data_IF_014339212348
#
_entry.id   IF_014339212348
#
_cell.length_a   1.000
_cell.length_b   1.000
_cell.length_c   1.000
_cell.angle_alpha   90.00
_cell.angle_beta   90.00
_cell.angle_gamma   90.00
#
_symmetry.space_group_name_H-M   'P 1'
#
loop_
_entity.id
_entity.type
_entity.pdbx_description
1 polymer ?
#
# COMPACT_ATOMS: atom_id res chain seq x y z
N UNK A 1 5.91 -83.17 -33.16
CA UNK A 1 7.49 -82.12 -33.43
C UNK A 1 7.38 -81.89 -31.94
N UNK A 2 8.19 -82.91 -30.62
CA UNK A 2 8.66 -82.40 -30.02
C UNK A 2 10.22 -81.44 -30.23
N UNK A 3 10.17 -80.30 -29.77
CA UNK A 3 12.02 -79.51 -30.01
C UNK A 3 12.46 -80.26 -29.96
N UNK A 4 13.78 -80.86 -30.61
CA UNK A 4 14.57 -81.90 -30.41
C UNK A 4 15.26 -80.73 -28.97
N UNK A 5 16.32 -81.57 -28.34
CA UNK A 5 16.92 -81.41 -26.78
C UNK A 5 17.20 -80.15 -26.85
N UNK A 6 17.72 -80.18 -27.91
CA UNK A 6 19.05 -79.07 -28.28
C UNK A 6 18.60 -77.85 -28.59
N UNK A 7 17.60 -77.74 -29.07
CA UNK A 7 16.67 -76.05 -28.66
C UNK A 7 15.96 -76.01 -28.06
N UNK A 8 15.41 -76.53 -27.04
CA UNK A 8 14.50 -76.59 -25.89
C UNK A 8 16.12 -75.84 -24.96
N UNK A 9 17.06 -76.73 -25.04
CA UNK A 9 18.42 -76.17 -24.10
C UNK A 9 18.25 -74.58 -24.58
N UNK A 10 18.73 -74.19 -26.23
CA UNK A 10 19.31 -73.09 -26.25
C UNK A 10 17.96 -72.04 -25.94
N UNK A 11 16.82 -72.58 -25.87
CA UNK A 11 16.05 -71.26 -25.82
C UNK A 11 15.75 -71.09 -24.16
N UNK A 12 16.15 -72.10 -23.04
CA UNK A 12 16.53 -72.09 -21.87
C UNK A 12 17.65 -70.82 -21.24
N UNK A 13 18.28 -71.32 -22.16
CA UNK A 13 19.79 -70.46 -21.84
C UNK A 13 19.21 -69.07 -22.68
N UNK A 14 18.91 -68.29 -24.04
CA UNK A 14 18.45 -67.06 -23.99
C UNK A 14 17.49 -66.78 -23.07
N UNK A 15 16.34 -67.79 -22.46
CA UNK A 15 15.43 -67.00 -21.42
C UNK A 15 16.17 -66.24 -19.81
N UNK A 16 17.28 -67.19 -19.61
CA UNK A 16 17.93 -67.25 -18.51
C UNK A 16 18.88 -65.87 -18.94
N UNK A 17 19.76 -65.61 -19.83
CA UNK A 17 20.34 -64.47 -20.50
C UNK A 17 19.38 -62.97 -20.38
N UNK A 18 18.11 -63.38 -20.74
CA UNK A 18 17.06 -62.46 -21.25
C UNK A 18 17.22 -61.98 -19.47
N UNK A 19 16.54 -62.88 -18.48
CA UNK A 19 16.48 -62.96 -16.91
C UNK A 19 17.33 -61.87 -16.15
N UNK A 20 18.78 -62.73 -16.64
CA UNK A 20 20.12 -61.83 -16.25
C UNK A 20 19.94 -60.48 -16.14
N UNK A 21 20.01 -60.48 -17.56
CA UNK A 21 20.21 -58.80 -18.24
C UNK A 21 19.03 -58.00 -17.96
N UNK A 22 18.00 -58.14 -17.52
CA UNK A 22 16.61 -57.64 -16.55
C UNK A 22 17.28 -57.57 -15.42
N UNK A 23 17.49 -58.41 -14.43
CA UNK A 23 18.18 -57.99 -13.09
C UNK A 23 19.24 -57.44 -12.88
N UNK A 24 20.34 -57.02 -14.21
CA UNK A 24 21.16 -56.23 -14.30
C UNK A 24 20.67 -54.96 -14.15
N UNK A 25 19.57 -54.81 -15.17
CA UNK A 25 19.44 -53.48 -15.60
C UNK A 25 18.59 -52.84 -14.33
N UNK A 26 17.60 -53.92 -13.66
CA UNK A 26 16.87 -53.71 -12.43
C UNK A 26 17.72 -53.19 -10.85
N UNK A 27 18.93 -54.06 -10.87
CA UNK A 27 20.10 -53.73 -10.32
C UNK A 27 20.45 -52.34 -9.92
N UNK A 28 20.68 -52.49 -11.65
CA UNK A 28 21.50 -50.45 -11.90
C UNK A 28 20.69 -49.50 -11.43
N UNK A 29 19.22 -49.65 -12.08
CA UNK A 29 18.48 -48.92 -11.64
C UNK A 29 18.21 -48.62 -9.96
N UNK A 30 18.86 -47.53 -9.46
CA UNK A 30 18.53 -47.46 -8.30
C UNK A 30 16.70 -47.48 -7.49
N UNK A 31 16.85 -48.22 -6.55
CA UNK A 31 15.70 -48.52 -5.90
C UNK A 31 14.55 -47.57 -6.07
N UNK A 32 13.59 -47.91 -6.52
CA UNK A 32 12.59 -46.66 -6.31
C UNK A 32 12.07 -45.54 -5.40
N UNK A 33 12.67 -44.54 -5.59
CA UNK A 33 12.31 -43.77 -3.94
C UNK A 33 10.92 -43.76 -3.57
N UNK A 34 10.39 -44.45 -2.98
CA UNK A 34 9.06 -44.78 -2.55
C UNK A 34 8.69 -43.68 -1.65
N UNK A 35 9.70 -43.43 -0.54
CA UNK A 35 9.78 -41.77 -0.35
C UNK A 35 9.31 -40.47 -0.69
N UNK A 36 10.15 -40.73 -1.70
CA UNK A 36 9.98 -39.52 -2.69
C UNK A 36 8.21 -39.15 -3.20
N UNK A 37 8.01 -39.61 -3.31
CA UNK A 37 5.90 -39.60 -3.29
C UNK A 37 5.45 -39.01 -2.43
N UNK A 38 5.70 -39.56 -1.04
CA UNK A 38 4.98 -39.15 0.08
C UNK A 38 5.96 -37.59 0.29
N UNK A 39 7.40 -37.37 0.20
CA UNK A 39 7.89 -35.97 0.44
C UNK A 39 7.50 -35.06 -0.48
N UNK A 40 6.82 -35.29 -1.93
CA UNK A 40 6.49 -34.37 -2.84
C UNK A 40 5.62 -33.87 -2.17
N UNK A 41 4.28 -34.94 -1.29
CA UNK A 41 2.72 -34.57 -1.15
C UNK A 41 2.78 -33.77 0.12
N UNK A 42 4.00 -34.14 0.99
CA UNK A 42 4.14 -33.00 2.06
C UNK A 42 4.62 -31.78 1.49
N UNK A 43 5.33 -31.78 0.75
CA UNK A 43 6.17 -30.28 0.21
C UNK A 43 4.48 -29.46 -0.59
N UNK A 44 4.01 -30.29 -1.45
CA UNK A 44 2.50 -29.75 -1.81
C UNK A 44 2.27 -29.35 -1.17
N UNK A 45 1.57 -29.97 -0.09
CA UNK A 45 0.28 -29.61 1.17
C UNK A 45 0.90 -28.02 1.77
N UNK A 46 2.52 -28.56 1.85
CA UNK A 46 2.99 -27.18 2.96
C UNK A 46 2.82 -26.04 1.45
N UNK A 47 2.97 -26.28 0.64
CA UNK A 47 2.95 -25.00 0.13
C UNK A 47 1.90 -24.56 -0.02
N UNK A 48 0.56 -25.52 -0.42
CA UNK A 48 -0.32 -25.40 -0.64
C UNK A 48 -1.12 -24.22 0.92
N UNK A 49 -0.74 -24.75 1.98
CA UNK A 49 -1.08 -24.09 3.14
C UNK A 49 -0.39 -22.42 3.37
N UNK A 50 0.88 -22.51 2.67
CA UNK A 50 2.14 -21.03 2.78
C UNK A 50 1.28 -20.40 1.79
N UNK A 51 0.46 -20.32 0.34
CA UNK A 51 -0.03 -19.90 -0.91
C UNK A 51 -1.62 -19.43 -0.29
N UNK A 52 -2.48 -20.14 0.63
CA UNK A 52 -3.70 -19.51 1.10
C UNK A 52 -3.60 -18.26 2.48
N UNK A 53 -2.91 -18.92 2.81
CA UNK A 53 -1.96 -18.17 4.22
C UNK A 53 -1.93 -16.87 3.64
N UNK A 54 -1.04 -16.40 2.13
CA UNK A 54 0.06 -15.53 1.58
C UNK A 54 -1.12 -14.69 1.04
N UNK A 55 -2.16 -15.34 0.22
CA UNK A 55 -3.62 -15.08 -0.41
C UNK A 55 -4.58 -14.06 0.91
N UNK A 56 -4.39 -15.24 1.81
CA UNK A 56 -5.60 -14.25 3.31
C UNK A 56 -4.83 -13.28 3.32
N UNK A 57 -3.60 -13.13 3.42
CA UNK A 57 -2.82 -11.80 4.07
C UNK A 57 -3.27 -10.66 2.96
N UNK A 58 -2.62 -11.05 1.91
CA UNK A 58 -2.88 -10.19 0.99
C UNK A 58 -4.40 -9.50 0.67
N UNK A 59 -4.93 -10.43 1.12
CA UNK A 59 -6.72 -9.74 0.63
C UNK A 59 -6.98 -9.19 1.84
N UNK A 60 -6.51 -9.37 3.00
CA UNK A 60 -6.62 -8.52 4.28
C UNK A 60 -5.76 -7.26 4.18
N UNK A 61 -4.87 -7.00 3.76
CA UNK A 61 -3.99 -5.84 3.67
C UNK A 61 -4.50 -5.04 2.36
N UNK A 62 -5.01 -5.34 0.98
CA UNK A 62 -5.89 -4.47 -0.03
C UNK A 62 -7.06 -4.23 0.59
N UNK A 63 -8.15 -4.82 1.68
CA UNK A 63 -9.22 -4.09 2.43
C UNK A 63 -8.61 -3.43 3.61
N UNK A 64 -7.65 -3.41 4.09
CA UNK A 64 -7.49 -2.05 4.88
C UNK A 64 -6.80 -0.88 4.20
N UNK A 65 -6.09 -1.09 3.50
CA UNK A 65 -6.02 -0.12 2.34
C UNK A 65 -6.95 0.84 1.83
N UNK A 66 -7.58 -0.25 1.24
CA UNK A 66 -9.03 0.81 0.47
C UNK A 66 -10.00 1.05 1.75
N UNK A 67 -9.78 0.66 2.78
CA UNK A 67 -10.61 1.18 4.19
C UNK A 67 -9.93 3.09 4.37
N UNK A 68 -8.78 2.56 5.01
CA UNK A 68 -8.04 3.84 4.61
C UNK A 68 -7.66 4.90 3.73
N UNK A 69 -8.03 4.47 2.26
CA UNK A 69 -8.05 5.66 1.06
C UNK A 69 -9.75 6.24 1.46
N UNK A 70 -10.21 5.32 1.69
CA UNK A 70 -11.75 6.18 2.31
C UNK A 70 -11.85 6.76 3.27
N UNK A 71 -11.19 6.73 4.41
CA UNK A 71 -10.97 7.33 5.34
C UNK A 71 -10.56 8.85 5.36
N UNK A 72 -8.86 8.65 4.35
CA UNK A 72 -7.91 9.69 3.37
C UNK A 72 -8.78 10.57 2.83
N UNK A 73 -9.74 9.98 2.00
CA UNK A 73 -10.26 10.99 0.81
C UNK A 73 -11.46 11.48 1.93
N UNK A 74 -12.25 11.27 2.83
CA UNK A 74 -13.04 12.35 3.93
C UNK A 74 -12.33 13.22 4.86
N UNK A 75 -11.58 12.75 5.27
CA UNK A 75 -10.88 13.47 5.79
C UNK A 75 -10.26 15.00 5.18
N UNK A 76 -9.92 14.47 3.82
CA UNK A 76 -9.48 15.47 2.75
C UNK A 76 -10.78 16.32 2.45
N UNK A 77 -11.74 15.78 1.89
CA UNK A 77 -13.02 16.84 2.25
C UNK A 77 -13.19 17.30 2.96
N UNK A 78 -13.90 16.99 4.02
CA UNK A 78 -14.02 17.75 5.18
C UNK A 78 -13.58 18.88 5.61
N UNK A 79 -11.74 18.67 5.32
CA UNK A 79 -11.01 19.50 5.37
C UNK A 79 -10.76 20.75 4.49
N UNK A 80 -10.76 20.21 3.57
CA UNK A 80 -10.91 21.35 2.13
C UNK A 80 -12.29 22.05 2.39
N UNK A 81 -13.32 21.78 2.36
CA UNK A 81 -14.41 22.25 2.80
C UNK A 81 -14.39 23.36 3.55
N UNK A 82 -13.84 23.32 4.93
CA UNK A 82 -13.79 24.14 5.72
C UNK A 82 -12.42 24.97 5.68
N UNK A 83 -11.46 24.98 4.92
CA UNK A 83 -10.48 25.61 4.33
C UNK A 83 -10.55 26.60 3.57
N UNK A 84 -11.61 26.10 2.56
CA UNK A 84 -11.97 27.19 1.24
C UNK A 84 -13.19 27.72 2.02
N UNK A 85 -13.72 27.83 2.91
CA UNK A 85 -14.81 28.72 3.17
C UNK A 85 -13.96 29.71 4.48
N UNK A 86 -13.08 29.26 4.77
CA UNK A 86 -12.25 30.31 5.73
C UNK A 86 -11.55 31.02 4.39
N UNK A 87 -10.94 30.50 4.02
CA UNK A 87 -10.18 31.01 2.66
C UNK A 87 -11.04 32.16 1.93
N UNK A 88 -12.24 32.39 1.56
CA UNK A 88 -13.09 33.45 0.70
C UNK A 88 -13.60 34.25 2.11
N UNK A 89 -13.42 33.77 3.09
CA UNK A 89 -14.47 34.68 3.93
C UNK A 89 -12.69 35.37 4.62
N UNK A 90 -12.23 35.16 5.16
CA UNK A 90 -10.86 36.03 6.26
C UNK A 90 -10.51 37.37 5.64
N UNK A 91 -10.22 37.57 4.26
CA UNK A 91 -10.03 38.60 4.01
C UNK A 91 -11.20 39.94 3.70
N UNK A 92 -11.95 39.56 3.95
CA UNK A 92 -13.18 40.32 3.76
C UNK A 92 -13.58 40.82 5.34
N UNK A 93 -13.13 39.49 6.20
CA UNK A 93 -13.50 40.03 7.51
C UNK A 93 -12.37 40.71 8.43
N UNK A 94 -11.31 40.34 7.17
CA UNK A 94 -9.74 41.62 8.31
C UNK A 94 -9.69 43.11 7.60
N UNK A 95 -9.98 43.60 6.61
CA UNK A 95 -10.42 44.33 5.64
C UNK A 95 -11.92 45.16 6.74
N UNK A 96 -12.95 44.54 6.91
CA UNK A 96 -13.48 45.46 7.44
C UNK A 96 -13.65 45.34 9.33
N UNK A 97 -12.66 44.60 9.65
CA UNK A 97 -12.10 44.57 11.19
C UNK A 97 -10.88 46.34 11.21
N UNK A 98 -10.26 45.96 10.11
CA UNK A 98 -8.83 47.13 10.12
C UNK A 98 -9.86 48.54 9.19
N UNK A 99 -10.97 48.57 9.19
CA UNK A 99 -11.68 49.36 8.25
C UNK A 99 -10.90 49.85 7.13
N UNK A 100 -10.37 49.41 6.25
CA UNK A 100 -9.21 49.61 4.98
C UNK A 100 -9.18 48.74 4.43
N UNK A 101 -9.44 49.24 2.99
CA UNK A 101 -9.67 48.71 1.85
C UNK A 101 -8.06 47.70 1.62
N UNK A 102 -7.13 48.40 1.46
CA UNK A 102 -5.90 48.23 1.32
C UNK A 102 -5.25 47.11 1.97
N UNK A 103 -6.25 46.75 3.32
CA UNK A 103 -5.69 46.05 4.09
C UNK A 103 -5.98 44.35 3.57
N UNK A 104 -5.16 43.16 3.43
CA UNK A 104 -5.66 42.04 3.44
C UNK A 104 -5.15 40.90 4.08
N UNK A 105 -5.76 39.91 4.22
CA UNK A 105 -5.64 38.71 4.78
C UNK A 105 -5.30 37.33 3.45
N UNK A 106 -4.32 36.59 3.62
CA UNK A 106 -3.95 35.65 3.00
C UNK A 106 -3.74 33.99 3.71
N UNK A 107 -4.38 33.38 3.84
CA UNK A 107 -4.52 32.16 4.12
C UNK A 107 -3.51 31.01 2.92
N UNK A 108 -2.98 30.13 3.17
CA UNK A 108 -2.08 29.22 2.37
C UNK A 108 -1.71 27.51 2.61
N UNK A 109 -2.14 26.89 2.31
CA UNK A 109 -1.46 25.53 2.69
C UNK A 109 0.01 25.72 1.94
N UNK A 110 0.84 24.43 3.16
CA UNK A 110 1.88 24.13 2.45
C UNK A 110 2.47 23.12 2.00
N UNK A 111 0.88 21.92 1.84
CA UNK A 111 1.05 20.92 0.97
C UNK A 111 -0.24 20.82 0.78
N UNK A 112 -0.88 21.56 -0.93
CA UNK A 112 -1.87 21.46 -1.38
C UNK A 112 -2.84 19.95 -1.57
N UNK A 113 -1.94 18.75 -1.79
CA UNK A 113 -2.44 17.38 -2.11
C UNK A 113 -2.95 16.97 -0.54
N UNK A 114 -2.36 17.39 0.34
CA UNK A 114 -2.35 16.67 2.31
C UNK A 114 -2.24 18.04 2.98
N UNK A 115 -3.33 19.09 2.85
CA UNK A 115 -3.38 20.06 3.44
C UNK A 115 -3.43 19.83 5.22
N UNK A 116 -3.84 18.88 5.35
CA UNK A 116 -4.01 18.36 6.78
C UNK A 116 -2.62 17.78 7.59
N UNK A 117 -1.52 17.23 6.57
CA UNK A 117 0.01 16.85 7.15
C UNK A 117 0.64 18.17 7.12
N UNK A 118 0.66 19.24 6.42
CA UNK A 118 1.09 20.61 6.63
C UNK A 118 0.92 21.59 7.40
N UNK A 119 1.40 22.72 7.74
CA UNK A 119 1.51 23.90 8.28
C UNK A 119 0.19 24.97 7.28
N UNK A 120 -0.31 25.59 8.32
CA UNK A 120 -1.07 26.57 6.98
C UNK A 120 -0.34 28.13 7.43
N UNK A 121 -0.15 28.36 6.70
CA UNK A 121 0.43 30.00 7.01
C UNK A 121 -0.24 31.25 6.17
N UNK A 122 -0.66 31.58 7.40
CA UNK A 122 -1.48 33.01 7.49
C UNK A 122 -1.23 34.32 7.70
N UNK A 123 -1.04 34.93 6.74
CA UNK A 123 0.25 36.03 6.86
C UNK A 123 -0.98 37.36 6.45
N UNK A 124 -0.85 38.48 6.52
CA UNK A 124 -1.39 40.01 6.77
C UNK A 124 -0.88 41.27 6.07
N UNK A 125 -0.88 41.82 5.04
CA UNK A 125 -0.77 43.24 4.90
C UNK A 125 -1.60 44.19 5.19
N UNK A 126 -1.19 44.45 6.58
CA UNK A 126 -2.04 45.92 7.29
C UNK A 126 -1.79 47.04 6.60
N UNK A 127 -2.62 48.33 7.19
CA UNK A 127 -2.50 48.88 5.70
C UNK A 127 -1.70 50.39 6.15
N UNK A 128 -0.87 50.53 4.62
CA UNK A 128 0.08 50.94 4.95
C UNK A 128 1.12 50.60 5.01
N UNK A 129 1.46 49.02 4.99
CA UNK A 129 2.77 48.40 5.32
C UNK A 129 2.74 47.39 4.42
N UNK A 130 4.06 47.06 3.85
CA UNK A 130 4.36 46.01 2.78
C UNK A 130 4.04 44.46 3.87
N UNK A 131 3.39 43.61 2.99
CA UNK A 131 3.96 42.25 2.96
C UNK A 131 4.79 41.90 4.54
N UNK A 132 4.15 40.92 5.33
CA UNK A 132 4.53 40.86 6.39
C UNK A 132 4.61 39.38 7.08
N UNK A 133 5.10 38.67 7.53
CA UNK A 133 4.93 37.25 8.03
C UNK A 133 4.35 37.65 9.51
N UNK A 134 3.07 37.07 9.69
CA UNK A 134 2.66 37.62 11.02
C UNK A 134 3.24 37.68 12.54
N UNK A 135 4.89 37.36 12.99
CA UNK A 135 5.82 37.49 13.37
C UNK A 135 5.90 38.79 13.50
N UNK A 136 6.57 39.48 12.28
CA UNK A 136 6.61 40.82 12.29
C UNK A 136 5.61 41.98 12.51
N UNK A 137 4.31 41.27 12.72
CA UNK A 137 2.89 42.52 13.15
C UNK A 137 3.00 42.84 14.39
N UNK A 138 2.67 44.12 14.83
CA UNK A 138 2.64 44.55 16.22
C UNK A 138 1.94 43.10 16.69
N UNK A 139 1.50 43.33 18.35
CA UNK A 139 0.71 42.84 19.89
C UNK A 139 -0.53 43.11 18.49
N UNK A 140 -0.94 44.34 18.81
CA UNK A 140 -2.69 45.00 18.06
C UNK A 140 -2.58 44.23 17.13
N UNK A 141 -1.75 44.38 15.52
CA UNK A 141 -2.00 43.83 14.45
C UNK A 141 -2.38 42.19 14.83
N UNK A 142 -1.39 41.79 15.42
CA UNK A 142 -1.55 40.42 15.76
C UNK A 142 -2.96 39.45 16.44
N UNK A 143 -3.11 40.54 17.13
CA UNK A 143 -4.75 40.11 17.91
C UNK A 143 -5.97 40.74 17.04
N UNK A 144 -5.77 41.98 16.56
CA UNK A 144 -6.58 41.71 15.18
C UNK A 144 -6.49 40.54 13.79
N UNK A 145 -5.82 40.12 13.62
CA UNK A 145 -5.71 39.32 12.61
C UNK A 145 -6.00 37.73 13.25
N UNK A 146 -5.84 37.71 14.51
CA UNK A 146 -6.13 36.51 15.32
C UNK A 146 -8.07 36.28 15.65
N UNK A 147 -8.20 37.52 15.58
CA UNK A 147 -9.71 37.96 16.10
C UNK A 147 -10.63 37.43 14.31
N UNK A 148 -10.17 38.35 13.42
CA UNK A 148 -10.38 37.81 12.20
C UNK A 148 -10.45 36.15 11.72
N UNK A 149 -9.30 35.27 11.50
CA UNK A 149 -9.67 34.33 11.67
C UNK A 149 -10.64 33.08 12.36
N UNK A 150 -10.43 33.60 13.93
CA UNK A 150 -11.55 33.15 14.38
C UNK A 150 -13.06 33.24 14.30
N UNK A 151 -13.51 34.61 14.05
CA UNK A 151 -14.53 35.09 13.29
C UNK A 151 -14.91 34.40 12.08
N UNK A 152 -14.00 34.10 10.97
CA UNK A 152 -13.98 33.06 9.71
C UNK A 152 -14.33 31.75 10.14
N UNK A 153 -13.87 31.11 11.02
CA UNK A 153 -13.92 29.67 11.39
C UNK A 153 -15.35 29.60 12.00
N UNK A 154 -15.98 30.52 12.44
CA UNK A 154 -17.33 30.67 13.09
C UNK A 154 -18.73 30.85 12.62
N UNK A 155 -18.33 31.62 11.19
CA UNK A 155 -18.88 32.07 10.16
C UNK A 155 -19.71 30.70 9.30
#
# INVERSE_FOLDING_TARGET
HLLDEEQLEALMEKLKESVSSLEEVLHRTTPPNLKALEKMREVKDKLQGVTEAFDASTRAARRCNQEFEQVKAQRFQLFSRCFEHVLLVIDRIYKRICRNRSAQAILSAENPEEPYLGGINYNCVAPGKRFMSMDNLSGGEKAIAALALLFAIHR
#
